data_IF_705820179455
#
_entry.id   IF_705820179455
#
_cell.length_a   1.000
_cell.length_b   1.000
_cell.length_c   1.000
_cell.angle_alpha   90.00
_cell.angle_beta   90.00
_cell.angle_gamma   90.00
#
_symmetry.space_group_name_H-M   'P 1'
#
loop_
_entity.id
_entity.type
_entity.pdbx_description
1 polymer ?
#
# COMPACT_ATOMS: atom_id res chain seq x y z
N UNK A 1 -5.56 21.72 17.63
CA UNK A 1 -4.29 21.24 18.85
C UNK A 1 -3.17 21.75 18.65
N UNK A 2 -2.52 22.28 18.83
CA UNK A 2 -0.55 22.45 18.63
C UNK A 2 -0.03 20.84 18.70
N UNK A 3 -0.35 20.27 17.19
CA UNK A 3 0.63 19.42 17.11
C UNK A 3 1.85 18.78 18.13
N UNK A 4 2.21 18.44 18.63
CA UNK A 4 3.61 18.07 19.36
C UNK A 4 4.46 17.96 18.14
N UNK A 5 5.38 19.13 18.06
CA UNK A 5 6.52 18.39 16.85
C UNK A 5 7.58 17.78 17.09
N UNK A 6 7.83 17.23 18.31
CA UNK A 6 8.35 15.80 18.78
C UNK A 6 7.43 14.64 18.25
N UNK A 7 6.68 14.44 18.53
CA UNK A 7 5.00 13.62 18.74
C UNK A 7 4.96 13.13 17.32
N UNK A 8 4.86 13.86 16.19
CA UNK A 8 5.15 13.96 14.57
C UNK A 8 6.98 13.34 13.93
N UNK A 9 7.62 14.00 14.73
CA UNK A 9 9.18 13.30 14.03
C UNK A 9 8.73 12.21 14.25
N UNK A 10 8.14 11.48 15.78
CA UNK A 10 8.65 10.37 15.94
C UNK A 10 8.15 8.82 15.51
N UNK A 11 6.33 9.88 15.04
CA UNK A 11 6.16 8.83 14.36
C UNK A 11 6.34 8.67 12.66
N UNK A 12 6.80 10.22 12.45
CA UNK A 12 7.66 9.76 10.67
C UNK A 12 8.74 9.52 11.20
N UNK A 13 9.51 9.24 12.16
CA UNK A 13 10.78 8.01 11.84
C UNK A 13 10.28 6.57 11.68
N UNK A 14 9.18 6.19 12.79
CA UNK A 14 8.88 4.63 12.52
C UNK A 14 8.21 4.51 10.94
N UNK A 15 7.62 5.81 10.63
CA UNK A 15 6.92 5.57 9.02
C UNK A 15 8.23 5.22 8.12
N UNK A 16 9.43 6.33 8.28
CA UNK A 16 10.70 6.27 7.46
C UNK A 16 11.30 4.71 7.46
N UNK A 17 11.67 4.29 8.78
CA UNK A 17 11.86 2.40 9.23
C UNK A 17 11.19 1.63 8.68
N UNK A 18 9.85 1.69 8.66
CA UNK A 18 8.65 0.94 8.22
C UNK A 18 8.88 0.89 6.43
N UNK A 19 9.09 2.12 5.72
CA UNK A 19 9.38 2.31 4.77
C UNK A 19 10.23 1.25 4.16
N UNK A 20 11.82 1.96 4.62
CA UNK A 20 12.92 1.42 4.40
C UNK A 20 13.51 -0.45 4.45
N UNK A 21 12.30 -0.76 5.25
CA UNK A 21 12.37 -2.34 5.35
C UNK A 21 11.45 -2.89 4.59
N UNK A 22 9.96 -2.65 4.45
CA UNK A 22 9.08 -2.59 3.08
C UNK A 22 9.28 -2.44 1.64
N UNK A 23 10.54 -2.89 1.34
CA UNK A 23 11.01 -2.72 -0.28
C UNK A 23 10.22 -3.20 -1.29
N UNK A 24 9.24 -4.47 -1.11
CA UNK A 24 8.13 -4.60 -2.23
C UNK A 24 7.09 -5.12 -1.14
N UNK A 25 5.67 -5.36 -1.84
CA UNK A 25 4.73 -5.96 -0.74
C UNK A 25 5.25 -7.14 -0.08
N UNK A 26 5.73 -7.91 -0.66
CA UNK A 26 6.04 -9.17 0.58
C UNK A 26 6.99 -8.28 1.62
N UNK A 27 7.69 -7.72 1.42
CA UNK A 27 8.06 -6.76 2.86
C UNK A 27 7.90 -6.24 3.23
N UNK A 28 6.60 -5.45 2.65
CA UNK A 28 5.62 -4.61 3.34
C UNK A 28 4.39 -5.62 4.42
N UNK A 29 4.11 -6.46 3.92
CA UNK A 29 3.28 -7.37 4.88
C UNK A 29 3.96 -8.28 5.58
N UNK A 30 5.45 -8.77 5.56
CA UNK A 30 6.12 -9.67 6.11
C UNK A 30 6.30 -8.38 7.42
N UNK A 31 6.81 -7.25 7.41
CA UNK A 31 6.81 -6.42 8.70
C UNK A 31 5.53 -6.08 9.30
N UNK A 32 4.50 -6.04 8.94
CA UNK A 32 3.07 -5.53 8.89
C UNK A 32 2.49 -7.30 10.37
N UNK A 33 3.11 -8.37 9.71
CA UNK A 33 3.07 -9.01 10.30
C UNK A 33 3.96 -9.38 11.60
N UNK A 34 4.97 -8.59 11.48
CA UNK A 34 6.03 -8.70 12.88
C UNK A 34 5.42 -7.67 13.90
N UNK A 35 5.38 -6.74 12.98
CA UNK A 35 4.63 -5.85 14.25
C UNK A 35 3.35 -5.95 14.60
N UNK A 36 2.18 -6.97 13.93
CA UNK A 36 1.26 -7.60 14.52
C UNK A 36 1.55 -8.24 15.74
N UNK A 37 2.59 -9.44 15.67
CA UNK A 37 2.96 -10.43 16.24
C UNK A 37 3.31 -9.79 17.66
N UNK A 38 4.37 -8.77 17.54
CA UNK A 38 4.92 -7.80 18.78
C UNK A 38 3.61 -7.48 19.82
N UNK A 39 3.06 -6.96 18.77
CA UNK A 39 1.25 -6.43 19.63
C UNK A 39 0.53 -7.24 20.02
N UNK A 40 0.80 -8.72 20.05
CA UNK A 40 -0.17 -9.68 20.70
C UNK A 40 -1.28 -10.28 19.07
N UNK A 41 -0.89 -9.61 18.27
CA UNK A 41 -1.94 -10.60 17.56
C UNK A 41 -1.88 -12.00 16.94
N UNK A 42 -2.96 -12.91 16.96
CA UNK A 42 -2.69 -14.15 16.47
C UNK A 42 -2.94 -14.82 15.16
N UNK A 43 -2.14 -15.05 14.53
CA UNK A 43 -1.72 -15.60 13.07
C UNK A 43 -3.10 -16.63 12.91
N UNK A 44 -3.77 -16.27 11.69
CA UNK A 44 -4.75 -17.57 11.50
C UNK A 44 -4.72 -17.95 9.81
N UNK A 45 -5.14 -19.06 9.70
CA UNK A 45 -4.44 -19.48 8.31
C UNK A 45 -5.77 -19.87 7.35
N UNK A 46 -6.02 -19.56 6.35
CA UNK A 46 -7.30 -19.79 5.71
C UNK A 46 -7.71 -21.63 5.89
N UNK A 47 -6.71 -21.92 5.45
CA UNK A 47 -7.02 -23.79 5.50
C UNK A 47 -7.64 -24.19 6.92
N UNK A 48 -7.72 -23.90 8.04
CA UNK A 48 -7.59 -24.10 9.28
C UNK A 48 -9.15 -23.38 9.51
N UNK A 49 -9.70 -24.39 10.87
CA UNK A 49 -11.04 -23.78 11.62
C UNK A 49 -10.49 -22.67 12.45
N UNK A 50 -11.44 -21.53 12.47
CA UNK A 50 -10.96 -20.32 13.27
C UNK A 50 -11.58 -20.30 14.84
N UNK A 51 -11.10 -20.52 15.73
CA UNK A 51 -11.49 -20.94 17.26
C UNK A 51 -10.87 -19.03 17.64
N UNK A 52 -12.36 -17.85 17.55
CA UNK A 52 -12.07 -16.66 17.91
C UNK A 52 -12.65 -16.53 19.15
N UNK A 53 -12.38 -15.31 20.23
CA UNK A 53 -12.39 -15.22 21.26
C UNK A 53 -12.99 -13.53 21.54
N UNK A 54 -14.03 -13.26 22.03
CA UNK A 54 -14.45 -11.32 22.18
C UNK A 54 -13.17 -10.59 23.13
N UNK A 55 -13.04 -9.93 22.20
CA UNK A 55 -11.96 -9.02 23.07
C UNK A 55 -10.38 -9.22 22.09
N UNK A 56 -10.06 -10.23 21.86
CA UNK A 56 -9.02 -10.71 21.29
C UNK A 56 -8.53 -10.08 19.64
N UNK A 57 -7.69 -10.66 19.09
CA UNK A 57 -7.18 -9.70 18.08
C UNK A 57 -6.31 -11.16 17.16
N UNK A 58 -6.84 -10.84 16.14
CA UNK A 58 -6.00 -11.64 14.66
C UNK A 58 -5.73 -11.11 13.73
N UNK A 59 -4.88 -12.16 12.86
CA UNK A 59 -4.74 -11.41 11.46
C UNK A 59 -4.50 -12.71 10.65
N UNK A 60 -4.36 -12.79 9.30
CA UNK A 60 -4.69 -13.48 8.04
C UNK A 60 -4.08 -12.82 6.94
N UNK A 61 -3.06 -13.57 6.09
CA UNK A 61 -2.51 -13.05 5.33
C UNK A 61 -2.68 -13.99 3.85
N UNK A 62 -2.83 -13.37 2.79
CA UNK A 62 -3.06 -14.55 1.21
C UNK A 62 -1.70 -13.84 0.91
N UNK A 63 -1.04 -15.05 -0.10
CA UNK A 63 -0.32 -15.13 -0.69
C UNK A 63 1.08 -14.21 -0.02
N UNK A 64 0.93 -14.38 1.16
CA UNK A 64 2.05 -13.28 1.78
C UNK A 64 2.58 -11.55 1.14
N UNK A 65 1.44 -11.50 0.32
CA UNK A 65 1.52 -9.89 -0.12
C UNK A 65 0.49 -8.80 0.10
N UNK A 66 -0.90 -9.69 1.00
CA UNK A 66 -2.31 -9.40 0.96
C UNK A 66 -2.33 -9.67 2.81
N UNK A 67 -3.07 -8.70 3.68
CA UNK A 67 -3.07 -8.97 4.99
C UNK A 67 -4.42 -8.47 5.62
N UNK A 68 -5.11 -9.10 6.40
CA UNK A 68 -6.17 -8.62 6.93
C UNK A 68 -5.79 -8.72 8.47
N UNK A 69 -5.76 -7.79 9.29
CA UNK A 69 -6.00 -7.81 10.56
C UNK A 69 -7.43 -7.07 11.32
N UNK A 70 -7.77 -8.04 12.56
CA UNK A 70 -8.36 -7.39 13.30
C UNK A 70 -8.64 -7.67 15.10
N UNK A 71 -9.79 -6.60 15.78
CA UNK A 71 -9.91 -6.55 16.53
C UNK A 71 -11.34 -6.86 16.74
N UNK A 72 -11.24 -7.64 17.82
CA UNK A 72 -12.69 -8.06 18.40
C UNK A 72 -13.33 -7.56 19.49
N UNK A 73 -14.88 -6.76 19.60
CA UNK A 73 -15.29 -6.59 20.65
C UNK A 73 -15.15 -7.27 21.68
N UNK A 74 -15.65 -6.54 22.86
CA UNK A 74 -15.86 -7.41 23.83
C UNK A 74 -17.52 -7.89 23.87
N UNK A 75 -18.35 -7.05 23.36
CA UNK A 75 -19.90 -7.21 22.66
C UNK A 75 -20.54 -7.94 21.56
N UNK A 76 -21.32 -8.47 21.64
CA UNK A 76 -21.94 -9.07 20.04
C UNK A 76 -21.31 -7.57 19.47
N UNK A 77 -21.16 -8.65 18.35
CA UNK A 77 -21.01 -7.89 16.78
C UNK A 77 -22.17 -7.40 16.29
N UNK A 78 -21.62 -5.82 16.09
CA UNK A 78 -22.91 -5.16 15.03
C UNK A 78 -22.67 -5.28 13.58
N UNK A 79 -21.14 -4.79 13.55
CA UNK A 79 -20.39 -4.25 12.11
C UNK A 79 -19.24 -4.02 12.37
N UNK A 80 -18.62 -4.27 10.76
CA UNK A 80 -17.12 -3.69 10.95
C UNK A 80 -16.12 -2.37 10.51
N UNK A 81 -15.95 -1.82 10.92
CA UNK A 81 -14.71 -0.73 11.12
C UNK A 81 -13.86 -1.09 10.28
N UNK A 82 -13.63 -1.11 9.19
CA UNK A 82 -12.71 -1.10 8.22
C UNK A 82 -11.95 -0.13 7.83
N UNK A 83 -10.88 -0.20 7.51
CA UNK A 83 -9.61 1.00 6.95
C UNK A 83 -8.93 -0.35 5.72
N UNK A 84 -8.91 -0.05 3.98
CA UNK A 84 -8.18 -0.48 3.10
C UNK A 84 -7.30 -0.20 2.42
N UNK A 85 -6.00 -0.30 2.42
CA UNK A 85 -4.71 0.59 1.49
C UNK A 85 -4.32 -0.82 1.16
N UNK A 86 -3.35 -0.61 0.09
CA UNK A 86 -2.49 -1.67 -0.85
C UNK A 86 -1.16 -1.80 -0.31
N UNK A 87 -0.29 -2.60 -0.70
CA UNK A 87 1.30 -3.24 -0.27
C UNK A 87 2.03 -2.92 -1.62
N UNK A 88 1.73 -2.91 -2.78
CA UNK A 88 1.95 -3.05 -4.01
C UNK A 88 2.98 -1.55 -4.34
N UNK A 89 3.69 -1.46 -5.18
CA UNK A 89 3.79 0.34 -5.71
C UNK A 89 4.63 -0.30 -7.14
N UNK A 90 4.67 0.78 -8.13
CA UNK A 90 4.98 0.33 -9.44
C UNK A 90 6.51 0.63 -9.20
N UNK A 91 6.65 -0.77 -10.22
CA UNK A 91 8.36 -1.35 -10.16
C UNK A 91 8.61 -1.63 -11.17
N UNK A 92 9.75 -2.50 -11.44
CA UNK A 92 10.11 -3.46 -12.51
C UNK A 92 10.48 -5.08 -11.89
N UNK A 93 9.91 -5.87 -12.72
CA UNK A 93 9.39 -6.98 -12.47
C UNK A 93 10.77 -7.92 -13.01
N UNK A 94 11.82 -8.64 -12.19
CA UNK A 94 12.53 -9.42 -13.20
C UNK A 94 11.83 -10.60 -14.02
N UNK A 95 11.86 -10.85 -15.10
CA UNK A 95 11.51 -11.93 -15.62
C UNK A 95 11.81 -13.79 -15.87
N UNK A 96 11.60 -14.77 -15.67
CA UNK A 96 12.40 -16.17 -15.90
C UNK A 96 13.24 -16.16 -16.26
N UNK A 97 13.55 -15.89 -17.38
CA UNK A 97 15.33 -16.05 -17.79
C UNK A 97 15.57 -14.20 -18.01
N UNK A 98 16.42 -14.38 -16.62
CA UNK A 98 16.62 -13.03 -16.20
C UNK A 98 18.22 -11.96 -16.95
N UNK A 99 18.86 -12.76 -17.47
CA UNK A 99 20.25 -12.32 -18.01
C UNK A 99 19.91 -12.41 -19.39
N UNK A 100 20.14 -10.99 -19.94
CA UNK A 100 20.40 -10.38 -21.81
C UNK A 100 22.29 -10.45 -22.00
N UNK A 101 22.40 -11.14 -22.58
CA UNK A 101 23.85 -10.61 -23.06
C UNK A 101 23.71 -9.50 -24.41
N UNK A 102 24.82 -8.81 -24.37
CA UNK A 102 25.00 -7.43 -24.92
C UNK A 102 26.33 -7.76 -25.37
N UNK A 103 26.61 -7.95 -26.84
CA UNK A 103 28.15 -8.14 -27.65
C UNK A 103 29.15 -8.53 -27.40
N UNK A 104 28.73 -9.77 -26.19
CA UNK A 104 29.85 -10.59 -25.59
C UNK A 104 30.97 -9.66 -24.43
N UNK A 105 30.10 -8.68 -24.25
CA UNK A 105 31.06 -7.57 -23.26
C UNK A 105 29.89 -6.84 -21.81
N UNK A 106 28.55 -7.13 -22.06
CA UNK A 106 28.01 -6.59 -20.97
C UNK A 106 26.34 -7.73 -20.71
N UNK A 107 26.52 -7.54 -19.61
CA UNK A 107 25.04 -8.54 -19.16
C UNK A 107 24.23 -7.33 -18.26
N UNK A 108 22.93 -7.68 -18.83
CA UNK A 108 21.48 -6.50 -18.56
C UNK A 108 20.75 -7.69 -18.01
N UNK A 109 19.64 -6.99 -17.00
CA UNK A 109 18.48 -8.23 -16.54
C UNK A 109 17.24 -7.62 -17.22
N UNK A 110 16.89 -9.21 -17.61
CA UNK A 110 15.58 -9.21 -18.18
C UNK A 110 14.54 -8.38 -17.55
N UNK A 111 13.81 -6.89 -17.14
CA UNK A 111 12.69 -6.88 -16.57
C UNK A 111 11.67 -6.16 -17.57
N UNK A 112 10.39 -6.21 -16.57
CA UNK A 112 9.55 -5.96 -17.17
C UNK A 112 8.87 -4.78 -16.63
N UNK A 113 7.81 -4.06 -16.63
CA UNK A 113 7.14 -2.78 -15.95
C UNK A 113 6.10 -3.64 -15.49
N UNK A 114 6.06 -3.68 -13.72
CA UNK A 114 4.62 -3.38 -13.43
C UNK A 114 3.89 -2.41 -13.17
N UNK A 115 2.86 -1.91 -12.61
CA UNK A 115 2.16 -0.84 -13.05
C UNK A 115 2.19 0.56 -13.55
N UNK A 116 1.93 1.22 -13.48
CA UNK A 116 1.89 2.72 -14.38
C UNK A 116 3.03 3.71 -13.23
N UNK A 117 4.41 3.42 -14.52
CA UNK A 117 5.57 4.40 -13.35
C UNK A 117 6.09 5.89 -14.04
N UNK A 118 6.55 6.12 -13.55
CA UNK A 118 7.54 7.38 -14.18
C UNK A 118 8.82 7.06 -14.64
N UNK A 119 9.36 7.19 -15.89
CA UNK A 119 10.18 6.33 -15.92
C UNK A 119 11.92 6.67 -15.34
N UNK A 120 11.99 8.09 -15.41
CA UNK A 120 12.89 9.16 -15.81
C UNK A 120 13.81 8.78 -14.52
N UNK A 121 13.02 8.64 -13.21
CA UNK A 121 14.11 9.13 -12.00
C UNK A 121 14.14 7.14 -11.59
N UNK A 122 14.13 6.73 -12.37
CA UNK A 122 14.68 5.45 -12.20
C UNK A 122 16.18 4.85 -12.86
N UNK A 123 16.41 6.14 -13.64
CA UNK A 123 17.90 6.18 -14.07
C UNK A 123 19.03 6.83 -13.30
N UNK A 124 19.92 6.57 -13.75
CA UNK A 124 21.49 6.35 -12.93
C UNK A 124 21.25 6.48 -11.17
N UNK A 125 20.78 5.74 -10.70
CA UNK A 125 20.62 5.06 -9.54
C UNK A 125 20.94 3.99 -8.86
N UNK A 126 21.66 4.04 -7.69
CA UNK A 126 21.88 2.60 -7.05
C UNK A 126 20.81 1.60 -6.85
N UNK A 127 20.55 0.69 -7.70
CA UNK A 127 19.11 -0.58 -7.48
C UNK A 127 19.55 -1.79 -6.91
N UNK A 128 18.81 -2.59 -6.09
CA UNK A 128 18.97 -4.01 -6.33
C UNK A 128 17.48 -4.58 -6.19
N UNK A 129 17.73 -5.86 -5.84
CA UNK A 129 16.67 -6.45 -6.02
C UNK A 129 16.17 -7.26 -5.06
N UNK A 130 15.12 -7.80 -4.72
CA UNK A 130 14.06 -7.87 -3.76
C UNK A 130 12.65 -9.03 -3.95
N UNK A 131 12.23 -9.66 -3.03
CA UNK A 131 10.60 -10.44 -3.34
C UNK A 131 10.90 -11.80 -2.80
N UNK A 132 10.26 -12.69 -3.67
CA UNK A 132 10.17 -14.57 -2.98
C UNK A 132 10.98 -15.24 -3.71
N UNK A 133 11.20 -16.26 -3.72
CA UNK A 133 11.83 -17.32 -4.17
C UNK A 133 11.31 -18.80 -3.52
N UNK A 134 11.02 -19.38 -4.65
CA UNK A 134 9.80 -21.02 -4.41
C UNK A 134 11.10 -21.64 -4.53
N UNK A 135 11.08 -22.42 -3.37
CA UNK A 135 12.44 -23.62 -2.93
C UNK A 135 12.07 -25.01 -3.23
N UNK A 136 12.53 -25.87 -3.90
CA UNK A 136 12.06 -27.68 -4.13
C UNK A 136 12.81 -27.82 -2.32
N UNK A 137 11.45 -28.45 -1.57
CA UNK A 137 12.12 -28.87 -0.71
C UNK A 137 11.74 -30.70 -0.73
N UNK A 138 12.22 -31.85 0.34
CA UNK A 138 11.27 -32.76 0.50
C UNK A 138 9.92 -32.73 0.26
N UNK A 139 9.55 -32.15 1.19
CA UNK A 139 8.05 -32.17 1.29
C UNK A 139 7.12 -31.35 -0.02
N UNK A 140 7.89 -30.84 -0.55
CA UNK A 140 6.99 -30.07 -1.77
C UNK A 140 7.93 -28.41 -1.98
N UNK A 141 7.10 -27.54 -2.20
CA UNK A 141 7.22 -26.07 -2.41
C UNK A 141 7.48 -25.26 -1.25
N UNK A 142 8.69 -24.62 -0.75
CA UNK A 142 8.75 -23.81 0.50
C UNK A 142 9.22 -21.80 -0.74
N UNK A 143 8.41 -21.83 0.47
CA UNK A 143 8.66 -19.80 -0.12
C UNK A 143 9.58 -19.09 0.75
N UNK A 144 10.52 -18.76 -0.01
CA UNK A 144 11.47 -17.85 0.94
C UNK A 144 11.45 -16.42 0.43
N UNK A 145 11.70 -15.15 1.94
CA UNK A 145 12.08 -13.89 1.16
C UNK A 145 13.23 -13.69 1.08
N UNK A 146 13.64 -12.98 -0.18
CA UNK A 146 14.90 -12.52 -0.40
C UNK A 146 14.84 -11.39 -0.55
N UNK A 147 16.43 -10.43 0.04
CA UNK A 147 16.28 -9.09 0.11
C UNK A 147 18.01 -8.89 -0.53
N UNK A 148 18.23 -8.74 -1.34
CA UNK A 148 20.08 -8.71 -2.11
C UNK A 148 20.25 -6.97 -1.67
N UNK A 149 20.69 -6.74 0.24
CA UNK A 149 20.80 -5.67 0.46
C UNK A 149 22.11 -5.19 0.29
N UNK A 150 22.87 -4.84 -1.22
CA UNK A 150 23.75 -3.85 -1.69
C UNK A 150 23.30 -3.62 -3.11
N UNK A 151 23.80 -2.40 -3.67
CA UNK A 151 24.38 -1.84 -4.81
C UNK A 151 24.51 -2.99 -6.20
N UNK A 152 23.39 -3.30 -6.43
CA UNK A 152 24.05 -4.32 -7.24
C UNK A 152 23.67 -4.09 -8.54
N UNK A 153 22.87 -3.19 -9.54
CA UNK A 153 22.56 -2.85 -10.55
C UNK A 153 21.88 -1.15 -10.59
N UNK A 154 22.46 -0.92 -11.93
CA UNK A 154 21.89 0.67 -12.26
C UNK A 154 21.21 0.23 -13.87
N UNK A 155 20.64 1.57 -14.00
CA UNK A 155 19.83 1.47 -15.25
C UNK A 155 20.74 3.07 -15.72
N UNK A 156 21.30 3.09 -16.85
CA UNK A 156 22.35 3.95 -17.21
C UNK A 156 21.74 4.84 -18.22
N UNK A 157 21.25 6.33 -18.13
CA UNK A 157 21.19 6.72 -19.00
C UNK A 157 22.35 6.91 -20.62
N UNK A 158 21.42 7.25 -21.41
CA UNK A 158 22.23 7.16 -22.49
C UNK A 158 23.03 8.78 -22.63
N UNK A 159 24.14 8.79 -23.10
CA UNK A 159 25.10 10.36 -22.66
C UNK A 159 24.22 10.90 -23.49
N UNK A 160 24.37 12.81 -23.21
CA UNK A 160 23.61 13.64 -24.12
C UNK A 160 24.15 13.67 -25.31
N UNK A 161 25.28 13.38 -25.56
CA UNK A 161 25.85 13.50 -26.61
C UNK A 161 25.40 12.85 -27.93
N UNK A 162 24.55 11.58 -27.21
CA UNK A 162 24.12 10.96 -28.28
C UNK A 162 22.49 10.98 -28.10
N UNK A 163 22.20 11.88 -27.36
CA UNK A 163 20.79 11.52 -27.41
C UNK A 163 20.19 13.54 -26.75
N UNK A 164 20.44 14.32 -27.80
CA UNK A 164 20.74 15.53 -27.75
C UNK A 164 19.17 16.09 -27.37
N UNK A 165 18.12 15.23 -27.84
CA UNK A 165 16.55 15.33 -26.99
C UNK A 165 15.77 15.27 -25.97
N UNK A 166 16.68 14.26 -25.33
CA UNK A 166 16.56 13.98 -23.92
C UNK A 166 15.61 14.77 -22.88
N UNK A 167 15.61 16.06 -22.95
CA UNK A 167 15.33 17.29 -22.13
C UNK A 167 14.08 17.50 -22.66
N UNK A 168 13.77 17.27 -24.07
CA UNK A 168 12.62 18.30 -25.01
C UNK A 168 11.64 17.23 -24.95
N UNK A 169 11.25 16.04 -24.05
CA UNK A 169 10.18 15.10 -24.16
C UNK A 169 10.22 13.80 -24.53
N UNK A 170 11.76 13.34 -24.22
CA UNK A 170 11.95 11.88 -24.60
C UNK A 170 11.09 10.89 -24.14
N UNK A 171 10.53 9.91 -24.90
CA UNK A 171 9.55 8.74 -24.54
C UNK A 171 10.61 7.36 -24.38
N UNK A 172 10.69 7.63 -23.01
CA UNK A 172 11.34 5.92 -22.60
C UNK A 172 10.44 4.98 -23.33
N UNK A 173 10.98 3.72 -24.21
CA UNK A 173 10.95 2.78 -24.39
C UNK A 173 11.31 1.45 -23.01
N UNK A 174 10.69 0.76 -22.72
CA UNK A 174 10.71 -0.36 -21.43
C UNK A 174 11.36 -0.98 -21.79
N UNK A 175 11.91 -1.38 -23.02
CA UNK A 175 12.57 -2.55 -24.00
C UNK A 175 14.18 -2.33 -23.64
N UNK A 176 14.43 -1.42 -24.28
CA UNK A 176 15.75 -0.53 -24.31
C UNK A 176 16.31 0.34 -24.23
N UNK A 177 15.39 0.96 -23.20
CA UNK A 177 16.10 2.03 -22.49
C UNK A 177 16.21 2.05 -20.74
N UNK A 178 15.48 0.91 -20.10
CA UNK A 178 14.95 0.47 -18.36
C UNK A 178 15.74 -0.96 -18.35
N UNK A 179 16.47 -1.22 -19.49
CA UNK A 179 17.36 -2.73 -18.90
C UNK A 179 18.32 -2.45 -17.85
N UNK A 180 18.56 -2.76 -17.07
CA UNK A 180 19.73 -2.61 -15.87
C UNK A 180 20.83 -3.19 -16.22
N UNK A 181 21.54 -2.71 -16.03
CA UNK A 181 23.32 -2.95 -16.32
C UNK A 181 23.75 -3.66 -14.87
N UNK A 182 23.79 -5.27 -15.12
CA UNK A 182 24.14 -5.75 -14.17
C UNK A 182 25.57 -6.36 -13.70
N UNK A 183 26.45 -6.58 -14.91
CA UNK A 183 27.38 -7.27 -14.95
C UNK A 183 28.14 -7.13 -16.08
N UNK A 184 29.75 -7.33 -16.58
CA UNK A 184 30.34 -7.95 -17.66
C UNK A 184 30.26 -9.05 -17.93
N UNK A 185 30.75 -9.75 -19.20
CA UNK A 185 30.62 -11.09 -19.83
C UNK A 185 31.30 -12.48 -18.88
N UNK A 186 32.08 -11.55 -17.67
CA UNK A 186 32.70 -12.64 -17.07
C UNK A 186 31.52 -12.84 -15.81
N UNK A 187 30.58 -12.12 -15.58
CA UNK A 187 29.19 -12.34 -14.62
C UNK A 187 27.65 -13.05 -15.18
N UNK A 188 28.22 -13.86 -16.44
CA UNK A 188 27.21 -14.55 -17.22
C UNK A 188 26.69 -15.29 -15.99
N UNK A 189 25.62 -15.50 -16.47
CA UNK A 189 24.94 -17.18 -15.54
C UNK A 189 24.69 -16.94 -14.27
N UNK A 190 25.42 -15.39 -13.40
CA UNK A 190 25.89 -15.33 -12.02
C UNK A 190 24.37 -14.80 -11.46
N UNK A 191 23.78 -14.43 -11.84
CA UNK A 191 22.08 -14.05 -11.10
C UNK A 191 21.38 -15.13 -10.37
N UNK A 192 21.28 -15.98 -11.10
CA UNK A 192 20.73 -17.15 -9.96
C UNK A 192 21.81 -17.52 -9.04
N UNK A 193 23.04 -17.80 -9.47
CA UNK A 193 23.86 -18.07 -8.08
C UNK A 193 23.89 -16.95 -6.95
N UNK A 194 24.12 -15.73 -7.79
CA UNK A 194 23.72 -14.67 -6.84
C UNK A 194 22.35 -15.08 -5.49
N UNK A 195 21.34 -14.94 -6.32
CA UNK A 195 20.44 -15.67 -5.28
C UNK A 195 20.27 -16.60 -4.70
N UNK A 196 21.11 -17.34 -4.67
CA UNK A 196 21.16 -19.36 -4.14
C UNK A 196 21.76 -18.88 -3.03
N UNK A 197 23.05 -18.02 -3.32
CA UNK A 197 23.93 -17.42 -2.55
C UNK A 197 23.53 -16.98 -0.61
N UNK A 198 22.70 -16.05 -1.63
CA UNK A 198 21.72 -14.84 -0.86
C UNK A 198 20.79 -15.57 0.63
N UNK A 199 20.60 -17.44 -0.21
CA UNK A 199 19.05 -17.41 0.52
C UNK A 199 20.39 -18.99 1.26
N UNK A 200 21.74 -19.13 0.91
CA UNK A 200 22.33 -20.55 1.09
C UNK A 200 21.51 -21.38 0.97
N UNK A 201 21.28 -21.72 -0.31
CA UNK A 201 20.72 -22.86 -1.49
C UNK A 201 21.43 -23.40 -2.35
N UNK A 202 21.27 -24.18 -2.89
CA UNK A 202 21.93 -24.78 -4.18
C UNK A 202 20.77 -24.33 -5.39
N UNK A 203 21.62 -23.63 -5.99
CA UNK A 203 21.13 -23.20 -7.69
C UNK A 203 19.67 -23.95 -8.12
N UNK A 204 19.86 -25.62 -7.71
CA UNK A 204 18.93 -26.44 -8.18
C UNK A 204 17.85 -26.54 -7.36
N UNK A 205 17.76 -26.06 -6.44
CA UNK A 205 16.71 -25.90 -5.51
C UNK A 205 15.74 -24.44 -6.08
N UNK A 206 16.07 -23.70 -6.62
CA UNK A 206 15.22 -22.63 -7.01
C UNK A 206 14.78 -23.25 -8.54
N UNK A 207 13.14 -23.11 -8.08
CA UNK A 207 11.99 -23.33 -8.80
C UNK A 207 11.65 -22.08 -9.55
N UNK A 208 11.17 -21.34 -9.07
CA UNK A 208 10.86 -19.81 -9.59
C UNK A 208 10.65 -18.83 -8.68
N UNK A 209 10.67 -17.51 -9.28
CA UNK A 209 10.57 -16.19 -8.50
C UNK A 209 9.67 -14.98 -8.36
N UNK A 210 9.44 -14.17 -7.28
CA UNK A 210 8.64 -12.87 -7.69
C UNK A 210 9.73 -11.79 -7.35
N UNK A 211 10.59 -11.56 -7.97
CA UNK A 211 11.56 -10.66 -8.07
C UNK A 211 11.32 -9.38 -8.33
N UNK A 212 11.74 -7.89 -7.67
CA UNK A 212 11.47 -6.86 -8.06
C UNK A 212 12.67 -6.05 -7.97
N UNK A 213 12.92 -4.77 -8.65
CA UNK A 213 13.90 -3.98 -8.51
C UNK A 213 13.62 -2.90 -7.65
N UNK A 214 14.31 -2.78 -6.79
CA UNK A 214 14.31 -1.60 -5.58
C UNK A 214 14.91 -0.03 -5.43
N UNK A 215 14.86 1.00 -5.52
CA UNK A 215 15.88 2.03 -5.26
C UNK A 215 15.91 1.73 -3.72
N UNK A 216 17.73 1.91 -3.78
CA UNK A 216 17.82 2.03 -2.44
C UNK A 216 18.57 3.30 -1.61
N UNK A 217 17.73 4.53 -2.27
CA UNK A 217 17.61 5.61 -1.53
C UNK A 217 16.95 5.36 -0.24
N UNK A 218 17.45 5.50 0.65
CA UNK A 218 16.65 5.60 2.06
C UNK A 218 15.47 6.71 2.39
N UNK A 219 15.15 6.52 2.81
CA UNK A 219 13.73 7.65 3.71
C UNK A 219 14.63 8.84 4.53
N UNK A 220 13.64 10.07 3.82
CA UNK A 220 14.61 10.74 4.78
C UNK A 220 13.09 12.14 4.84
N UNK A 221 13.67 13.04 5.86
CA UNK A 221 13.26 14.30 6.32
C UNK A 221 13.69 15.42 5.41
N UNK A 222 12.93 16.42 4.24
CA UNK A 222 13.09 16.94 3.76
C UNK A 222 12.52 18.32 3.93
N UNK A 223 13.36 19.73 3.42
CA UNK A 223 12.74 21.13 3.83
C UNK A 223 13.47 21.75 4.60
N UNK A 224 13.35 23.41 4.76
CA UNK A 224 13.89 23.83 5.82
C UNK A 224 13.80 23.64 7.01
N UNK A 225 12.46 22.98 7.79
CA UNK A 225 12.14 22.88 9.07
C UNK A 225 12.12 21.09 8.90
N UNK A 226 12.51 20.71 7.95
CA UNK A 226 12.08 18.84 7.91
C UNK A 226 9.42 19.05 7.77
N UNK A 227 9.87 19.58 6.90
CA UNK A 227 8.35 19.77 6.72
C UNK A 227 7.98 18.48 6.02
N UNK A 228 8.61 17.65 5.32
CA UNK A 228 8.35 16.92 4.01
C UNK A 228 9.18 15.29 4.38
N UNK A 229 8.55 14.39 3.74
CA UNK A 229 9.13 13.22 3.48
C UNK A 229 9.43 12.76 2.40
N UNK A 230 10.65 12.29 1.85
CA UNK A 230 10.89 11.95 0.48
C UNK A 230 11.24 10.47 1.02
N UNK A 231 10.99 9.49 0.12
CA UNK A 231 11.01 7.95 0.26
C UNK A 231 10.21 7.47 -0.96
N UNK A 232 10.42 6.10 -1.51
CA UNK A 232 9.88 5.36 -2.65
C UNK A 232 8.83 4.67 -1.64
N UNK A 233 7.40 4.68 -2.30
CA UNK A 233 6.55 3.22 -1.46
C UNK A 233 5.83 4.09 -0.70
N UNK A 234 5.50 5.43 -0.86
CA UNK A 234 4.87 6.43 -0.35
C UNK A 234 3.26 5.84 -0.35
N UNK A 235 3.19 5.87 -1.70
CA UNK A 235 1.59 5.24 -2.43
C UNK A 235 2.29 3.49 -2.71
N UNK A 236 1.04 2.90 -1.30
CA UNK A 236 0.53 3.35 -0.31
C UNK A 236 0.79 3.23 0.60
N UNK A 237 2.05 3.06 1.17
CA UNK A 237 2.60 2.45 2.49
C UNK A 237 2.57 3.37 3.38
N UNK A 238 2.35 4.70 3.22
CA UNK A 238 1.85 5.83 4.27
C UNK A 238 0.88 5.74 4.85
N UNK A 239 -0.64 5.35 3.96
CA UNK A 239 -1.86 4.95 4.39
C UNK A 239 -1.96 3.38 4.87
N UNK A 240 -1.27 2.11 4.61
CA UNK A 240 -1.09 1.35 5.53
C UNK A 240 -0.53 1.52 6.64
N UNK A 241 0.41 2.07 6.63
CA UNK A 241 1.28 2.21 7.92
C UNK A 241 0.26 3.42 8.91
N UNK A 242 -0.37 4.10 8.40
CA UNK A 242 -0.82 4.79 10.13
C UNK A 242 -2.69 4.35 9.81
N UNK A 243 -2.98 3.43 8.90
CA UNK A 243 -3.95 2.28 9.29
C UNK A 243 -3.62 1.03 10.18
N UNK A 244 -2.55 0.94 9.98
CA UNK A 244 -1.54 0.10 10.87
C UNK A 244 -1.77 0.42 12.46
N UNK A 245 -1.04 1.63 12.48
CA UNK A 245 -0.78 2.28 13.79
C UNK A 245 -2.22 2.57 14.39
N UNK A 246 -3.39 3.01 13.56
CA UNK A 246 -4.55 3.14 14.48
C UNK A 246 -4.88 1.58 14.53
N UNK A 247 -4.96 0.78 14.11
CA UNK A 247 -5.85 -0.52 14.71
C UNK A 247 -4.73 -1.06 15.83
N UNK A 248 -3.36 -0.83 16.16
CA UNK A 248 -2.61 -1.44 17.00
C UNK A 248 -3.46 -0.81 18.49
N UNK A 249 -3.96 0.18 18.37
CA UNK A 249 -4.56 1.01 19.52
C UNK A 249 -5.98 0.79 19.43
N UNK A 250 -6.73 -0.18 18.77
CA UNK A 250 -7.94 0.07 18.78
C UNK A 250 -8.82 -0.41 19.81
N UNK A 251 -9.56 0.38 20.49
CA UNK A 251 -10.70 -0.36 21.27
C UNK A 251 -12.04 -0.80 20.85
N UNK A 252 -12.36 -1.65 19.85
CA UNK A 252 -13.99 -1.39 19.36
C UNK A 252 -14.70 -1.78 20.42
N UNK A 253 -15.95 -1.08 20.48
CA UNK A 253 -17.31 -1.15 21.40
C UNK A 253 -17.93 -2.45 20.83
N UNK A 254 -18.46 -2.66 19.54
CA UNK A 254 -19.77 -3.32 19.22
C UNK A 254 -19.48 -3.56 17.70
N UNK A 255 -18.49 -3.25 17.27
CA UNK A 255 -18.08 -2.98 15.80
C UNK A 255 -16.77 -4.07 16.24
N UNK A 256 -16.63 -4.92 15.01
CA UNK A 256 -15.26 -5.32 14.70
C UNK A 256 -14.38 -4.10 13.68
N UNK A 257 -13.00 -4.02 14.41
CA UNK A 257 -12.11 -3.24 13.83
C UNK A 257 -10.78 -3.85 12.51
N UNK A 258 -11.48 -3.66 11.57
CA UNK A 258 -10.35 -4.65 10.51
C UNK A 258 -9.96 -3.64 9.80
N UNK A 259 -8.25 -3.93 9.55
CA UNK A 259 -7.29 -3.28 8.81
C UNK A 259 -6.86 -4.44 7.36
N UNK A 260 -6.86 -3.60 6.36
CA UNK A 260 -7.16 -4.82 5.21
C UNK A 260 -5.78 -4.09 4.31
N UNK A 261 -4.87 -4.88 3.81
CA UNK A 261 -3.89 -4.51 3.18
C UNK A 261 -3.95 -5.58 1.74
N UNK A 262 -4.10 -5.00 0.64
CA UNK A 262 -4.10 -5.87 -0.56
C UNK A 262 -3.06 -5.77 -1.41
N UNK A 263 -2.93 -6.18 -2.41
CA UNK A 263 -1.75 -6.65 -3.52
C UNK A 263 -2.63 -6.25 -4.76
N UNK A 264 -1.74 -5.92 -5.54
CA UNK A 264 -1.65 -5.78 -7.26
C UNK A 264 -3.06 -4.43 -7.40
N UNK A 265 -2.66 -3.62 -6.36
CA UNK A 265 -3.54 -2.00 -7.09
C UNK A 265 -3.39 -1.64 -8.37
N UNK A 266 -1.89 -1.59 -8.05
CA UNK A 266 -1.51 -0.80 -9.35
C UNK A 266 -1.48 -1.60 -10.57
N UNK A 267 -2.13 -2.69 -10.75
CA UNK A 267 -2.44 -3.68 -11.94
C UNK A 267 -3.59 -4.09 -12.03
N UNK A 268 -4.78 -2.99 -11.10
CA UNK A 268 -5.93 -3.36 -11.28
C UNK A 268 -6.60 -4.44 -10.21
N UNK A 269 -5.79 -5.02 -9.26
CA UNK A 269 -6.63 -5.88 -8.34
C UNK A 269 -7.49 -6.89 -8.87
N UNK A 270 -7.32 -7.57 -9.77
CA UNK A 270 -8.01 -8.47 -9.99
C UNK A 270 -7.35 -10.06 -10.12
N UNK A 271 -6.35 -10.26 -8.74
CA UNK A 271 -6.03 -11.12 -8.25
C UNK A 271 -6.78 -11.77 -7.04
N UNK A 272 -6.44 -13.09 -6.57
CA UNK A 272 -6.53 -13.84 -5.84
C UNK A 272 -6.36 -12.77 -4.06
N UNK A 273 -5.27 -11.87 -4.25
CA UNK A 273 -4.75 -11.10 -3.05
C UNK A 273 -5.13 -9.66 -3.45
N UNK A 274 -6.21 -9.69 -4.20
CA UNK A 274 -6.37 -7.95 -4.78
C UNK A 274 -7.69 -7.66 -4.18
N UNK A 275 -8.14 -6.33 -3.82
CA UNK A 275 -9.33 -5.84 -3.59
C UNK A 275 -10.18 -6.37 -4.62
N UNK A 276 -10.70 -6.69 -5.79
CA UNK A 276 -11.44 -7.70 -6.56
C UNK A 276 -11.86 -9.10 -6.03
N UNK A 277 -10.72 -9.23 -5.03
CA UNK A 277 -11.20 -11.25 -5.09
C UNK A 277 -12.23 -11.12 -3.54
N UNK A 278 -12.40 -12.12 -3.27
CA UNK A 278 -13.56 -12.46 -1.88
C UNK A 278 -12.61 -12.52 -0.28
N UNK A 279 -11.45 -12.06 -0.72
CA UNK A 279 -10.33 -12.43 0.63
C UNK A 279 -11.09 -11.31 1.53
N UNK A 280 -11.54 -9.91 1.54
CA UNK A 280 -12.11 -9.62 2.42
C UNK A 280 -13.74 -10.17 2.78
N UNK A 281 -14.60 -10.60 2.05
CA UNK A 281 -15.63 -10.99 2.15
C UNK A 281 -15.44 -12.39 3.07
N UNK A 282 -14.59 -13.14 2.77
CA UNK A 282 -14.60 -14.62 3.36
C UNK A 282 -14.35 -14.06 4.57
N UNK A 283 -13.70 -13.23 4.77
CA UNK A 283 -12.63 -12.74 6.65
C UNK A 283 -13.93 -12.97 7.26
N UNK A 284 -14.50 -11.46 6.58
CA UNK A 284 -15.86 -11.08 7.21
C UNK A 284 -16.93 -12.22 8.05
N UNK A 285 -17.07 -13.25 6.66
CA UNK A 285 -18.06 -14.23 7.13
C UNK A 285 -17.21 -15.50 8.00
N UNK A 286 -16.57 -15.15 8.32
CA UNK A 286 -15.80 -16.58 8.79
C UNK A 286 -15.71 -15.67 10.34
N UNK A 287 -15.27 -14.43 10.60
CA UNK A 287 -15.59 -13.89 12.08
C UNK A 287 -17.04 -14.05 12.50
N UNK A 288 -17.93 -13.93 12.05
CA UNK A 288 -19.40 -13.98 12.25
C UNK A 288 -20.00 -15.36 12.56
N UNK A 289 -19.65 -16.33 11.64
CA UNK A 289 -19.46 -17.68 11.62
C UNK A 289 -18.88 -18.31 12.86
N UNK A 290 -17.72 -17.71 13.34
CA UNK A 290 -17.42 -18.38 14.47
C UNK A 290 -18.28 -17.65 15.87
N UNK A 291 -18.69 -17.05 16.04
CA UNK A 291 -19.62 -16.65 16.64
C UNK A 291 -21.48 -17.11 16.14
N UNK A 292 -21.74 -18.22 15.28
CA UNK A 292 -22.53 -18.42 15.42
C UNK A 292 -23.93 -17.47 14.30
N UNK A 293 -23.17 -16.64 13.62
CA UNK A 293 -23.90 -15.51 12.78
C UNK A 293 -24.01 -16.52 11.45
N UNK A 294 -25.58 -16.51 10.64
CA UNK A 294 -25.75 -17.04 9.37
C UNK A 294 -25.31 -15.57 8.52
N UNK A 295 -26.27 -16.00 7.30
CA UNK A 295 -25.92 -15.22 6.22
C UNK A 295 -26.67 -13.71 6.28
N UNK A 296 -27.60 -13.97 7.33
CA UNK A 296 -28.50 -12.76 7.58
C UNK A 296 -28.16 -11.72 8.66
N UNK A 297 -27.63 -12.52 9.17
CA UNK A 297 -26.73 -11.90 10.34
C UNK A 297 -25.50 -11.07 9.61
N UNK A 298 -24.85 -11.66 8.78
CA UNK A 298 -23.70 -11.19 7.76
C UNK A 298 -24.25 -9.66 7.35
N UNK A 299 -25.52 -9.75 6.12
CA UNK A 299 -25.87 -8.99 5.94
C UNK A 299 -26.57 -7.51 7.06
N UNK A 300 -27.01 -8.18 8.22
CA UNK A 300 -27.38 -7.02 8.94
C UNK A 300 -26.10 -6.22 9.08
N UNK A 301 -25.22 -7.15 9.40
CA UNK A 301 -23.73 -6.32 9.82
C UNK A 301 -23.42 -5.48 8.84
N UNK A 302 -23.35 -5.64 7.63
CA UNK A 302 -23.35 -5.39 6.46
C UNK A 302 -23.56 -3.94 6.51
N UNK A 303 -24.80 -3.52 6.99
CA UNK A 303 -25.73 -2.28 7.24
C UNK A 303 -25.23 -1.35 8.06
N UNK A 304 -24.41 -1.70 8.88
CA UNK A 304 -23.45 -1.20 10.46
C UNK A 304 -22.00 -1.14 10.04
N UNK A 305 -21.78 -1.06 9.22
CA UNK A 305 -20.15 -1.52 8.83
C UNK A 305 -19.53 -0.36 7.80
N UNK A 306 -18.79 0.38 7.48
CA UNK A 306 -17.96 1.48 7.11
C UNK A 306 -16.60 1.05 6.53
N UNK A 307 -16.62 1.65 5.09
CA UNK A 307 -15.19 1.54 4.30
C UNK A 307 -14.38 2.53 4.46
N UNK A 308 -13.74 2.69 4.90
CA UNK A 308 -12.16 3.69 4.63
C UNK A 308 -11.31 3.29 3.48
N UNK A 309 -11.27 3.55 2.29
CA UNK A 309 -10.38 2.98 1.02
C UNK A 309 -9.04 4.65 1.48
N UNK A 310 -8.31 4.18 2.05
CA UNK A 310 -7.30 5.09 1.59
C UNK A 310 -6.18 4.66 1.12
N UNK A 311 -5.49 5.55 0.23
CA UNK A 311 -4.90 5.71 -0.78
C UNK A 311 -4.61 7.02 -1.01
N UNK A 312 -3.26 7.21 -1.09
CA UNK A 312 -2.52 8.23 -1.44
C UNK A 312 -2.88 9.75 -2.68
N UNK A 313 -3.04 10.43 -2.66
CA UNK A 313 -3.78 11.17 -3.41
C UNK A 313 -2.71 12.27 -4.15
N UNK A 314 -3.19 13.06 -5.01
CA UNK A 314 -1.99 14.48 -5.70
C UNK A 314 -2.12 15.35 -5.45
N UNK A 315 -0.69 15.57 -4.48
CA UNK A 315 -0.81 17.49 -3.81
C UNK A 315 -0.93 18.10 -5.52
N UNK A 316 -1.05 19.53 -5.08
CA UNK A 316 -1.08 20.64 -6.33
C UNK A 316 0.78 20.70 -6.13
N UNK A 317 1.07 20.56 -7.25
CA UNK A 317 2.22 20.67 -8.05
C UNK A 317 3.05 22.26 -7.92
N UNK A 318 3.90 22.63 -7.34
CA UNK A 318 4.12 24.00 -7.44
C UNK A 318 4.35 24.78 -8.62
N UNK A 319 4.83 23.60 -9.69
CA UNK A 319 5.23 24.46 -11.17
C UNK A 319 4.20 24.30 -11.97
N UNK A 320 2.89 23.04 -11.75
CA UNK A 320 1.98 22.92 -12.41
C UNK A 320 0.29 22.70 -11.64
N UNK A 321 0.77 24.30 -11.54
CA UNK A 321 -0.87 24.58 -10.75
C UNK A 321 -2.58 24.37 -11.83
N UNK A 322 -2.16 24.56 -13.09
CA UNK A 322 -3.15 24.74 -13.55
C UNK A 322 -3.34 23.20 -14.24
N UNK A 323 -2.72 21.94 -13.55
CA UNK A 323 -2.73 20.65 -13.56
C UNK A 323 -3.75 20.02 -12.31
N UNK A 324 -4.43 20.83 -11.36
CA UNK A 324 -5.20 20.54 -10.21
C UNK A 324 -6.84 21.55 -10.71
N UNK A 325 -7.75 20.98 -9.83
CA UNK A 325 -8.95 21.74 -10.04
C UNK A 325 -8.85 23.22 -9.47
N UNK A 326 -9.49 24.28 -9.78
CA UNK A 326 -9.06 25.24 -9.12
C UNK A 326 -9.30 25.94 -7.88
N UNK A 327 -10.22 24.81 -7.06
CA UNK A 327 -10.71 24.92 -6.01
C UNK A 327 -10.87 23.55 -5.07
N UNK A 328 -10.96 22.91 -5.60
CA UNK A 328 -11.24 21.35 -4.82
C UNK A 328 -9.87 20.23 -5.09
N UNK A 329 -8.83 21.24 -4.68
CA UNK A 329 -7.12 20.62 -4.78
C UNK A 329 -6.53 20.31 -3.39
N UNK A 330 -5.75 19.73 -3.25
CA UNK A 330 -5.16 19.32 -1.74
C UNK A 330 -3.61 20.21 -1.69
N UNK A 331 -3.13 20.46 -0.24
CA UNK A 331 -2.05 20.77 -0.66
C UNK A 331 -1.29 19.86 0.68
N UNK A 332 0.30 19.46 0.37
CA UNK A 332 1.02 18.58 1.36
C UNK A 332 1.06 19.35 3.17
N UNK A 333 0.45 18.91 4.19
CA UNK A 333 0.34 18.99 5.60
C UNK A 333 -0.92 20.38 6.04
N UNK A 334 -1.75 19.95 4.92
CA UNK A 334 -3.13 20.51 5.15
C UNK A 334 -3.92 19.53 5.58
N UNK A 335 -3.88 18.59 6.12
CA UNK A 335 -4.84 17.35 6.44
C UNK A 335 -5.34 16.17 5.46
N UNK A 336 -6.22 15.62 5.75
CA UNK A 336 -6.30 14.33 4.91
C UNK A 336 -7.26 14.66 3.98
N UNK A 337 -7.38 14.20 2.81
CA UNK A 337 -7.91 14.46 1.31
C UNK A 337 -8.84 13.35 1.16
N UNK A 338 -10.13 13.75 1.04
CA UNK A 338 -11.13 13.60 0.84
C UNK A 338 -11.48 13.63 -0.91
N UNK A 339 -11.47 12.29 -1.36
CA UNK A 339 -11.45 11.98 -3.37
C UNK A 339 -12.82 12.23 -3.58
N UNK A 340 -13.45 13.23 -4.05
CA UNK A 340 -14.81 12.53 -4.80
C UNK A 340 -14.76 12.78 -6.81
N UNK A 341 -15.67 11.51 -7.20
CA UNK A 341 -15.27 11.73 -8.35
C UNK A 341 -16.91 11.66 -8.99
N UNK A 342 -17.42 12.68 -9.93
CA UNK A 342 -18.13 11.96 -10.40
C UNK A 342 -19.19 10.67 -11.10
N UNK A 343 -18.21 10.08 -11.71
CA UNK A 343 -17.92 9.12 -12.24
C UNK A 343 -17.37 8.06 -11.63
N UNK A 344 -17.96 8.01 -10.21
CA UNK A 344 -17.26 6.81 -9.61
C UNK A 344 -16.27 6.00 -9.61
N UNK A 345 -14.94 7.10 -9.90
CA UNK A 345 -13.56 6.22 -9.69
C UNK A 345 -13.39 6.22 -8.53
N UNK A 346 -13.69 7.07 -7.75
CA UNK A 346 -13.74 6.81 -5.91
C UNK A 346 -15.20 7.12 -5.70
N UNK A 347 -15.58 6.14 -4.52
CA UNK A 347 -16.79 4.99 -3.87
C UNK A 347 -17.27 6.49 -3.39
N UNK A 348 -16.69 7.85 -2.80
CA UNK A 348 -17.11 8.55 -2.23
C UNK A 348 -18.35 9.45 -2.72
N UNK A 349 -19.80 9.01 -1.37
CA UNK A 349 -20.58 10.05 -1.56
C UNK A 349 -20.76 11.07 -1.01
N UNK A 350 -22.01 12.09 -0.99
CA UNK A 350 -22.62 12.54 0.47
C UNK A 350 -22.80 12.44 1.44
N UNK A 351 -22.78 10.90 1.65
CA UNK A 351 -23.55 10.28 3.10
C UNK A 351 -22.03 9.65 3.50
N UNK A 352 -21.16 9.14 2.98
CA UNK A 352 -19.66 8.69 3.18
C UNK A 352 -18.73 9.56 3.49
N UNK A 353 -18.86 10.67 2.51
CA UNK A 353 -17.93 12.08 3.22
C UNK A 353 -18.41 12.58 4.01
N UNK A 354 -19.99 12.68 4.74
CA UNK A 354 -20.31 13.36 5.88
C UNK A 354 -19.62 12.67 7.12
N UNK A 355 -19.87 11.40 6.95
CA UNK A 355 -19.36 10.27 7.81
C UNK A 355 -18.16 10.52 8.47
N UNK A 356 -16.92 10.77 7.59
CA UNK A 356 -15.65 10.90 7.52
C UNK A 356 -15.28 12.44 8.31
N UNK A 357 -15.66 13.12 7.11
CA UNK A 357 -15.92 14.61 7.93
C UNK A 357 -16.61 14.50 9.35
N UNK A 358 -17.18 13.77 9.85
CA UNK A 358 -17.68 13.51 11.33
C UNK A 358 -16.31 13.23 12.43
N UNK A 359 -15.65 12.70 12.14
CA UNK A 359 -14.57 11.94 12.53
C UNK A 359 -13.70 12.54 12.58
N UNK A 360 -12.90 13.46 11.74
CA UNK A 360 -11.92 14.17 11.01
C UNK A 360 -12.17 15.81 12.44
N UNK A 361 -13.19 15.66 12.65
CA UNK A 361 -13.77 17.28 13.17
C UNK A 361 -14.15 16.57 14.96
N UNK A 362 -14.08 15.65 15.21
CA UNK A 362 -14.10 14.89 16.27
C UNK A 362 -12.59 14.48 17.20
N UNK A 363 -11.93 14.47 15.93
CA UNK A 363 -10.12 13.73 15.99
C UNK A 363 -10.12 15.28 16.03
N UNK A 364 -10.27 16.24 15.55
CA UNK A 364 -9.91 17.94 15.44
C UNK A 364 -8.75 17.74 14.59
N UNK A 365 -8.70 17.06 13.34
CA UNK A 365 -7.66 17.07 12.32
C UNK A 365 -8.80 17.65 10.83
N UNK A 366 -7.77 18.68 10.45
CA UNK A 366 -7.63 19.27 9.19
C UNK A 366 -8.10 18.50 8.09
N UNK A 367 -9.42 18.29 7.31
CA UNK A 367 -9.14 17.92 6.00
C UNK A 367 -9.49 18.13 4.33
N UNK A 368 -9.29 18.18 3.46
CA UNK A 368 -9.27 18.97 2.43
C UNK A 368 -10.26 17.90 1.31
N UNK A 369 -10.60 18.65 0.29
CA UNK A 369 -11.65 17.83 -0.65
C UNK A 369 -10.70 18.13 -1.81
N UNK A 370 -11.02 16.47 -2.86
CA UNK A 370 -10.03 16.80 -4.17
C UNK A 370 -11.22 15.89 -4.73
N UNK A 371 -11.27 17.03 -6.49
CA UNK A 371 -12.04 16.43 -7.63
C UNK A 371 -10.86 16.38 -8.40
N UNK A 372 -10.97 15.77 -10.13
CA UNK A 372 -9.78 15.59 -10.84
C UNK A 372 -10.06 17.21 -11.35
N UNK A 373 -9.86 17.95 -12.74
CA UNK A 373 -9.94 18.93 -13.18
C UNK A 373 -11.25 18.22 -14.17
N UNK A 374 -12.38 18.87 -14.39
CA UNK A 374 -13.51 18.22 -15.84
C UNK A 374 -13.07 18.03 -16.94
N UNK A 375 -11.41 18.34 -17.34
CA UNK A 375 -11.09 18.23 -18.99
C UNK A 375 -10.11 16.50 -18.80
N UNK A 376 -9.39 16.22 -17.16
CA UNK A 376 -8.24 15.05 -16.74
C UNK A 376 -9.28 13.91 -16.51
N UNK A 377 -8.85 13.03 -16.94
CA UNK A 377 -8.54 11.08 -16.84
C UNK A 377 -8.56 11.62 -15.60
N UNK A 378 -8.71 11.06 -14.20
CA UNK A 378 -8.28 10.74 -13.27
C UNK A 378 -7.99 9.03 -13.23
N UNK A 379 -7.70 8.64 -11.55
CA UNK A 379 -6.76 7.10 -11.33
C UNK A 379 -7.92 6.76 -10.84
N UNK A 380 -8.38 5.45 -10.54
CA UNK A 380 -9.24 4.84 -9.77
C UNK A 380 -8.50 4.06 -8.65
N UNK A 381 -9.09 3.82 -7.66
CA UNK A 381 -8.95 3.36 -6.46
C UNK A 381 -9.20 2.07 -5.88
N UNK A 382 -9.03 1.07 -4.93
CA UNK A 382 -9.34 -0.25 -4.85
C UNK A 382 -10.71 0.28 -3.88
N UNK A 383 -10.99 1.30 -3.39
CA UNK A 383 -12.70 1.26 -3.11
C UNK A 383 -13.62 0.76 -3.54
N UNK A 384 -13.84 1.13 -5.12
CA UNK A 384 -15.04 0.93 -6.24
C UNK A 384 -14.82 -0.22 -6.05
N UNK A 385 -13.87 -1.24 -6.28
CA UNK A 385 -13.50 -2.64 -6.50
C UNK A 385 -14.02 -3.75 -5.41
N UNK A 386 -12.85 -2.93 -4.36
CA UNK A 386 -13.88 -3.85 -3.21
C UNK A 386 -14.87 -3.67 -2.32
N UNK A 387 -15.99 -2.68 -2.86
CA UNK A 387 -17.29 -2.37 -3.00
C UNK A 387 -18.15 -3.20 -4.18
N UNK A 388 -17.55 -3.94 -4.94
CA UNK A 388 -17.87 -5.23 -5.86
C UNK A 388 -18.39 -6.23 -5.10
N UNK A 389 -17.19 -6.89 -4.21
CA UNK A 389 -17.49 -7.71 -3.43
C UNK A 389 -18.14 -7.50 -2.61
N UNK A 390 -17.83 -6.83 -1.56
CA UNK A 390 -18.84 -6.17 -0.07
C UNK A 390 -19.39 -5.06 -0.62
N UNK A 391 -20.55 -4.60 -0.72
CA UNK A 391 -21.27 -3.61 -0.89
C UNK A 391 -21.68 -3.25 0.36
N UNK A 392 -21.11 -1.51 0.72
CA UNK A 392 -21.22 -0.80 2.18
C UNK A 392 -20.92 0.34 1.39
N UNK A 393 -21.55 1.02 2.71
CA UNK A 393 -21.03 2.78 2.60
C UNK A 393 -19.44 2.99 2.97
N UNK A 394 -18.36 3.34 1.29
CA UNK A 394 -17.21 3.67 1.30
C UNK A 394 -17.07 5.16 1.36
N UNK A 395 -16.03 5.79 1.85
CA UNK A 395 -15.04 7.01 1.71
C UNK A 395 -13.67 6.11 1.00
N UNK A 396 -13.53 7.30 0.18
CA UNK A 396 -11.86 7.51 -0.81
C UNK A 396 -11.29 8.47 -0.16
N UNK A 397 -10.15 8.17 0.87
CA UNK A 397 -9.55 9.50 1.16
C UNK A 397 -8.16 9.22 0.76
N UNK A 398 -7.05 10.02 0.67
CA UNK A 398 -5.60 9.88 1.05
C UNK A 398 -4.93 10.72 1.48
N UNK A 399 -3.52 10.61 1.51
CA UNK A 399 -2.35 11.57 1.95
C UNK A 399 -1.99 12.09 0.74
N UNK A 400 -2.14 13.27 0.65
CA UNK A 400 -1.30 14.22 -0.25
C UNK A 400 0.46 14.10 -0.79
N UNK A 401 0.58 13.86 -2.15
CA UNK A 401 2.06 13.44 -1.94
C UNK A 401 2.05 14.34 -3.37
N UNK A 402 3.65 14.67 -3.88
CA UNK A 402 4.28 14.89 -4.94
C UNK A 402 4.45 13.63 -5.70
N UNK A 403 5.07 13.84 -6.86
CA UNK A 403 6.22 12.67 -8.06
C UNK A 403 5.29 11.10 -7.49
N UNK A 404 3.58 11.16 -7.32
CA UNK A 404 3.14 9.34 -7.64
C UNK A 404 3.66 8.94 -8.49
N UNK A 405 4.12 7.63 -7.78
CA UNK A 405 4.83 6.35 -8.75
C UNK A 405 6.13 6.69 -9.63
N UNK A 406 6.54 8.04 -8.72
CA UNK A 406 8.87 7.70 -8.89
C UNK A 406 9.03 6.45 -7.85
N UNK A 407 10.32 6.15 -8.31
CA UNK A 407 11.00 5.79 -7.56
C UNK A 407 11.54 5.92 -5.90
N UNK A 408 10.91 7.68 -6.00
CA UNK A 408 11.24 8.95 -4.61
C UNK A 408 10.45 9.56 -4.66
N UNK A 409 9.19 9.55 -4.18
CA UNK A 409 7.77 10.64 -3.31
C UNK A 409 8.04 11.46 -2.67
N UNK A 410 7.14 12.15 -2.62
CA UNK A 410 7.33 13.26 -1.51
C UNK A 410 5.98 13.64 -1.03
N UNK A 411 5.83 13.36 0.05
CA UNK A 411 4.80 13.72 1.31
C UNK A 411 4.80 14.87 2.80
N UNK A 412 4.32 15.09 2.96
CA UNK A 412 3.81 15.85 4.54
C UNK A 412 4.21 15.07 5.73
N UNK A 413 4.58 15.62 6.55
CA UNK A 413 5.07 14.92 7.99
C UNK A 413 3.71 15.04 8.81
N UNK A 414 2.94 16.01 8.59
CA UNK A 414 1.20 16.36 9.32
C UNK A 414 0.41 15.45 9.15
N UNK A 415 0.44 14.92 7.72
CA UNK A 415 -0.85 14.11 7.39
C UNK A 415 -0.74 12.94 7.76
N UNK A 416 0.75 12.21 7.60
CA UNK A 416 0.58 11.03 8.53
C UNK A 416 0.37 10.94 9.82
N UNK A 417 0.27 12.30 10.73
CA UNK A 417 -0.13 11.75 12.12
C UNK A 417 -1.23 12.40 12.36
N UNK A 418 -1.99 12.93 11.22
CA UNK A 418 -3.30 13.38 11.15
C UNK A 418 -4.46 11.62 10.88
N UNK A 419 -3.24 11.22 9.82
CA UNK A 419 -4.57 9.98 9.26
C UNK A 419 -4.55 9.03 10.76
N UNK A 420 -2.96 8.69 11.31
CA UNK A 420 -3.26 7.86 12.86
C UNK A 420 -4.71 8.30 13.52
N UNK A 421 -4.46 9.80 14.08
CA UNK A 421 -5.41 10.25 14.76
C UNK A 421 -6.66 9.42 14.58
N UNK A 422 -7.09 10.11 13.60
CA UNK A 422 -8.44 9.59 12.88
C UNK A 422 -8.82 8.38 12.76
N UNK A 423 -7.89 6.96 12.22
CA UNK A 423 -7.57 5.70 12.85
C UNK A 423 -8.27 5.02 13.69
N UNK A 424 -7.51 5.69 14.90
CA UNK A 424 -7.65 5.07 15.99
C UNK A 424 -8.65 5.67 16.35
N UNK A 425 -9.85 6.77 16.22
CA UNK A 425 -11.00 6.83 16.90
C UNK A 425 -12.08 6.42 15.93
N UNK A 426 -11.89 5.94 14.52
CA UNK A 426 -12.58 5.20 13.70
C UNK A 426 -12.73 4.17 14.26
N UNK A 427 -11.28 3.14 14.17
CA UNK A 427 -11.37 1.85 14.87
C UNK A 427 -12.10 1.83 16.26
N UNK A 428 -11.99 2.60 17.40
CA UNK A 428 -12.83 2.73 18.34
C UNK A 428 -14.50 2.88 18.24
N UNK A 429 -15.01 3.19 17.18
CA UNK A 429 -16.33 3.94 17.15
C UNK A 429 -16.79 2.28 16.63
N UNK A 430 -18.71 3.15 16.48
CA UNK A 430 -19.25 2.53 15.51
C UNK A 430 -19.95 2.95 14.74
N UNK A 431 -20.61 2.90 13.73
CA UNK A 431 -21.67 3.03 12.81
C UNK A 431 -23.07 2.51 12.85
N UNK A 432 -23.95 2.98 13.36
CA UNK A 432 -25.40 2.01 12.88
C UNK A 432 -26.28 2.58 11.37
N UNK A 433 -26.59 2.22 10.67
CA UNK A 433 -27.35 2.19 9.64
C UNK A 433 -29.37 2.70 10.34
N UNK A 434 -29.58 3.57 10.34
CA UNK A 434 -30.71 4.08 10.79
C UNK A 434 -31.84 4.80 9.91
N UNK A 435 -31.51 3.59 8.11
CA UNK A 435 -32.50 3.85 7.12
C UNK A 435 -31.20 3.80 5.91
N UNK A 436 -32.52 4.33 4.93
CA UNK A 436 -31.09 4.76 3.51
C UNK A 436 -30.74 6.14 4.32
N UNK A 437 -29.58 6.02 4.17
CA UNK A 437 -28.84 7.61 4.22
C UNK A 437 -28.67 8.09 5.35
N UNK A 438 -28.94 7.68 6.43
CA UNK A 438 -28.78 7.79 7.84
C UNK A 438 -28.17 6.52 8.88
N UNK A 439 -27.08 7.52 9.63
CA UNK A 439 -26.36 6.70 9.75
C UNK A 439 -25.78 7.55 11.70
N UNK A 440 -26.18 6.82 12.52
CA UNK A 440 -25.62 7.03 14.30
C UNK A 440 -24.26 6.74 14.18
N UNK A 441 -23.23 7.60 14.22
CA UNK A 441 -22.08 7.33 15.06
C UNK A 441 -21.96 7.78 16.41
N UNK A 442 -21.36 6.20 17.17
CA UNK A 442 -21.05 6.06 18.48
C UNK A 442 -19.49 6.45 18.86
N UNK A 443 -19.00 7.62 18.72
CA UNK A 443 -17.43 7.66 18.89
C UNK A 443 -17.31 7.20 20.25
#
# INVERSE_FOLDING_TARGET
MAVRKEEVKKLNRKLMDFLDHSVNAFFAVENMREILLKEGFHPLYEGEDWKLESGEKYFVTRNDSALIAFVLPKKPIKGFQMMASHSDSPVFKVKTDPEIEVDKAYIQLNVEKYGGMICSPWLDRPLSVAGRVLLRTAKGVETRLLNIDRDLLIIPNLAIHMNREVNDGYKFNAQKDMLPLFSTEEGKGSFKKIVAEALSVKEECILDWDLFLYNRQKATFLGAEEEFIGSGRLDDLQCAFASLQGILSAKPKDSVAVHCVYDNEEVGSGTKQGAGSTFLKDVLHRILAAFHGGEEEFIKALQNSFLISADNAHAVHPSHLDKADPVNRPYMNRGIVLKYSANQKYTTDAVSGAVFKSFCEKAKVPFQCFTNRSDMLGGSTLGNIANSQVALNTVDIGLAQLSMHSPFETAGVLDSYYLVEVAKLFYSSSILGRGDGNLEIRF
#
